data_IF_880925205812
#
_entry.id   IF_880925205812
#
_cell.length_a   1.000
_cell.length_b   1.000
_cell.length_c   1.000
_cell.angle_alpha   90.00
_cell.angle_beta   90.00
_cell.angle_gamma   90.00
#
_symmetry.space_group_name_H-M   'P 1'
#
loop_
_entity.id
_entity.type
_entity.pdbx_description
1 polymer ?
#
# COMPACT_ATOMS: atom_id res chain seq x y z
N UNK A 1 6.05 -4.95 -21.75
CA UNK A 1 4.87 -4.76 -22.48
C UNK A 1 4.27 -5.64 -23.27
N UNK A 2 3.00 -6.12 -22.41
CA UNK A 2 2.64 -7.30 -22.55
C UNK A 2 2.15 -7.52 -24.37
N UNK A 3 2.02 -6.39 -25.03
CA UNK A 3 1.77 -6.44 -26.31
C UNK A 3 2.93 -6.50 -27.19
N UNK A 4 4.17 -6.21 -27.24
CA UNK A 4 5.20 -6.25 -27.67
C UNK A 4 5.48 -7.88 -27.83
N UNK A 5 5.65 -8.21 -26.48
CA UNK A 5 5.92 -9.99 -26.19
C UNK A 5 4.41 -11.11 -27.24
N UNK A 6 3.35 -10.63 -26.90
CA UNK A 6 2.45 -11.33 -27.82
C UNK A 6 2.94 -11.40 -29.46
N UNK A 7 2.92 -10.04 -29.81
CA UNK A 7 3.60 -10.12 -31.35
C UNK A 7 4.65 -10.84 -31.66
N UNK A 8 6.09 -10.92 -30.90
CA UNK A 8 7.32 -11.51 -31.14
C UNK A 8 6.67 -13.37 -30.70
N UNK A 9 5.57 -13.54 -29.67
CA UNK A 9 5.60 -15.09 -29.85
C UNK A 9 4.77 -15.70 -31.04
N UNK A 10 3.76 -14.68 -31.73
CA UNK A 10 2.69 -14.80 -32.69
C UNK A 10 3.76 -15.27 -33.97
N UNK A 11 5.21 -13.97 -34.01
CA UNK A 11 6.19 -14.12 -35.10
C UNK A 11 7.11 -15.51 -34.75
N UNK A 12 7.92 -16.27 -33.80
CA UNK A 12 8.21 -17.00 -33.63
C UNK A 12 8.12 -17.82 -33.63
N UNK A 13 6.15 -18.41 -33.75
CA UNK A 13 5.39 -19.14 -34.04
C UNK A 13 5.10 -19.59 -35.84
N UNK A 14 4.93 -18.59 -36.65
CA UNK A 14 5.03 -18.73 -37.84
C UNK A 14 6.51 -18.45 -38.62
N UNK A 15 7.06 -18.39 -37.94
CA UNK A 15 9.02 -18.55 -38.37
C UNK A 15 8.96 -20.10 -38.02
N UNK A 16 8.71 -20.78 -36.72
CA UNK A 16 8.76 -22.31 -36.31
C UNK A 16 8.06 -23.27 -37.65
N UNK A 17 7.08 -22.91 -37.93
CA UNK A 17 5.90 -23.32 -38.69
C UNK A 17 6.69 -23.87 -39.94
N UNK A 18 6.79 -22.39 -40.46
CA UNK A 18 7.83 -22.21 -42.10
C UNK A 18 8.65 -22.84 -42.42
N UNK A 19 9.89 -23.63 -40.69
CA UNK A 19 10.74 -23.95 -40.49
C UNK A 19 10.59 -25.44 -40.94
N UNK A 20 9.75 -25.96 -39.69
CA UNK A 20 9.78 -27.16 -39.48
C UNK A 20 9.27 -28.12 -40.54
N UNK A 21 7.51 -27.54 -41.02
CA UNK A 21 6.55 -28.00 -42.30
C UNK A 21 7.33 -28.56 -43.07
N UNK A 22 8.06 -28.03 -43.87
CA UNK A 22 8.94 -27.95 -45.08
C UNK A 22 10.30 -29.40 -45.08
N UNK A 23 11.00 -29.29 -43.65
CA UNK A 23 11.68 -30.37 -43.19
C UNK A 23 11.04 -31.70 -42.84
N UNK A 24 9.59 -31.94 -42.44
CA UNK A 24 8.70 -32.50 -42.36
C UNK A 24 8.42 -33.47 -43.37
N UNK A 25 7.94 -32.34 -44.48
CA UNK A 25 7.63 -33.18 -45.57
C UNK A 25 8.51 -33.58 -46.90
N UNK A 26 10.06 -32.77 -46.55
CA UNK A 26 11.08 -33.45 -47.48
C UNK A 26 11.57 -34.62 -46.96
N UNK A 27 11.47 -35.35 -44.99
CA UNK A 27 11.92 -36.38 -44.55
C UNK A 27 10.93 -37.36 -45.10
N UNK A 28 9.72 -37.16 -45.18
CA UNK A 28 8.66 -38.54 -45.88
C UNK A 28 8.39 -38.42 -47.26
N UNK A 29 9.96 -37.35 -48.09
CA UNK A 29 10.24 -37.95 -49.18
C UNK A 29 11.24 -39.20 -49.61
N UNK A 30 11.66 -38.99 -48.82
CA UNK A 30 13.26 -40.02 -48.53
C UNK A 30 12.58 -41.39 -47.90
N UNK A 31 11.46 -41.87 -47.43
CA UNK A 31 10.91 -43.15 -46.87
C UNK A 31 9.30 -43.85 -47.66
N UNK A 32 10.03 -44.78 -48.01
CA UNK A 32 9.18 -45.86 -48.83
C UNK A 32 7.68 -46.04 -48.06
N UNK A 33 6.92 -45.11 -46.99
CA UNK A 33 5.69 -44.70 -46.50
C UNK A 33 4.89 -43.61 -47.39
N UNK A 34 3.58 -44.30 -47.27
CA UNK A 34 2.54 -43.79 -48.30
C UNK A 34 2.65 -42.65 -47.46
N UNK A 35 2.39 -41.64 -47.97
CA UNK A 35 2.33 -40.07 -47.19
C UNK A 35 0.64 -39.81 -46.44
N UNK A 36 0.43 -39.65 -45.36
CA UNK A 36 -0.79 -39.33 -44.45
C UNK A 36 -2.07 -39.14 -45.61
N UNK A 37 -3.13 -39.36 -45.26
CA UNK A 37 -4.42 -38.63 -46.37
C UNK A 37 -4.86 -37.32 -45.79
N UNK A 38 -4.09 -36.74 -44.98
CA UNK A 38 -3.70 -35.70 -44.50
C UNK A 38 -3.45 -34.39 -45.45
N UNK A 39 -4.04 -33.48 -45.83
CA UNK A 39 -3.74 -32.08 -46.74
C UNK A 39 -2.73 -31.60 -45.95
N UNK A 40 -1.32 -30.83 -46.64
CA UNK A 40 -0.74 -30.34 -46.26
C UNK A 40 -1.12 -29.23 -45.78
N UNK A 41 -2.17 -28.45 -46.17
CA UNK A 41 -2.63 -27.26 -45.43
C UNK A 41 -3.24 -27.51 -43.80
N UNK A 42 -3.81 -28.80 -43.95
CA UNK A 42 -4.63 -29.55 -42.19
C UNK A 42 -3.02 -29.65 -41.15
N UNK A 43 -2.02 -30.51 -41.87
CA UNK A 43 -1.07 -30.03 -41.07
C UNK A 43 -0.60 -29.10 -40.59
N UNK A 44 -0.38 -27.87 -41.04
CA UNK A 44 -0.13 -26.77 -41.13
C UNK A 44 -0.75 -26.14 -40.09
N UNK A 45 -1.96 -26.36 -40.28
CA UNK A 45 -2.93 -25.33 -39.40
C UNK A 45 -2.91 -26.07 -38.21
N UNK A 46 -2.77 -27.16 -38.07
CA UNK A 46 -2.71 -28.59 -36.59
C UNK A 46 -1.31 -28.32 -36.01
N UNK A 47 -0.48 -27.96 -36.38
CA UNK A 47 0.93 -27.30 -35.42
C UNK A 47 0.78 -25.86 -35.26
N UNK A 48 0.43 -24.92 -35.92
CA UNK A 48 0.34 -23.47 -35.57
C UNK A 48 -0.86 -23.71 -34.22
N UNK A 49 -1.91 -24.37 -33.89
CA UNK A 49 -2.78 -24.06 -33.25
C UNK A 49 -2.84 -25.01 -32.24
N UNK A 50 -1.53 -26.15 -32.09
CA UNK A 50 -1.24 -26.55 -30.86
C UNK A 50 0.05 -25.53 -30.11
N UNK A 51 0.64 -25.31 -31.05
CA UNK A 51 1.85 -24.17 -30.37
C UNK A 51 1.01 -22.73 -29.98
N UNK A 52 0.04 -22.25 -30.54
CA UNK A 52 -0.72 -21.54 -30.25
C UNK A 52 -0.91 -21.50 -28.50
N UNK A 53 -1.58 -22.77 -28.64
CA UNK A 53 -2.35 -23.60 -27.21
C UNK A 53 -1.59 -23.18 -25.81
N UNK A 54 -0.16 -24.15 -26.50
CA UNK A 54 0.90 -23.95 -25.43
C UNK A 54 1.52 -22.75 -25.18
N UNK A 55 1.44 -21.39 -26.04
CA UNK A 55 2.20 -20.24 -25.75
C UNK A 55 0.67 -19.24 -24.87
N UNK A 56 -0.38 -19.95 -25.20
CA UNK A 56 -1.24 -19.23 -24.45
C UNK A 56 -1.53 -19.80 -23.17
N UNK A 57 -1.41 -21.23 -22.79
CA UNK A 57 -1.36 -21.41 -21.59
C UNK A 57 -0.08 -21.22 -20.80
N UNK A 58 0.93 -20.87 -21.01
CA UNK A 58 1.90 -20.29 -20.40
C UNK A 58 2.58 -18.74 -20.20
N UNK A 59 1.60 -18.43 -21.01
CA UNK A 59 1.36 -16.58 -20.71
C UNK A 59 0.46 -16.27 -19.46
N UNK A 60 -0.77 -17.51 -19.75
CA UNK A 60 -1.96 -17.11 -18.38
C UNK A 60 -1.16 -17.53 -17.16
N UNK A 61 -0.79 -18.69 -17.62
CA UNK A 61 0.14 -19.08 -15.67
C UNK A 61 0.91 -18.11 -15.10
N UNK A 62 1.91 -17.13 -16.11
CA UNK A 62 2.73 -16.21 -15.97
C UNK A 62 2.30 -14.40 -15.51
N UNK A 63 0.48 -14.52 -16.18
CA UNK A 63 -0.07 -13.56 -15.99
C UNK A 63 -0.67 -13.58 -14.47
N UNK A 64 -1.20 -15.02 -14.27
CA UNK A 64 -1.87 -15.51 -13.26
C UNK A 64 -0.83 -14.77 -11.68
N UNK A 65 0.04 -15.40 -12.03
CA UNK A 65 1.33 -15.16 -11.23
C UNK A 65 1.78 -13.57 -10.80
N UNK A 66 2.17 -13.01 -11.59
CA UNK A 66 2.34 -11.38 -11.63
C UNK A 66 1.19 -11.14 -11.32
N UNK A 67 -0.17 -11.09 -11.49
CA UNK A 67 -1.21 -10.61 -11.12
C UNK A 67 -0.98 -11.17 -9.73
N UNK A 68 -1.07 -12.08 -8.79
CA UNK A 68 -1.03 -12.62 -7.27
C UNK A 68 0.16 -11.80 -7.19
N UNK A 69 1.89 -11.50 -7.46
CA UNK A 69 3.03 -10.93 -6.81
C UNK A 69 2.21 -9.57 -6.51
N UNK A 70 1.75 -8.83 -7.79
CA UNK A 70 1.63 -7.74 -7.96
C UNK A 70 0.49 -7.44 -6.74
N UNK A 71 -0.19 -7.87 -6.51
CA UNK A 71 -1.53 -7.84 -5.59
C UNK A 71 -0.70 -8.20 -3.70
N UNK A 72 -0.09 -9.12 -3.75
CA UNK A 72 0.59 -8.90 -2.39
C UNK A 72 1.49 -7.91 -2.07
N UNK A 73 2.05 -7.03 -2.93
CA UNK A 73 3.00 -6.10 -3.33
C UNK A 73 1.95 -4.70 -2.60
N UNK A 74 0.86 -4.68 -3.09
CA UNK A 74 0.17 -3.77 -3.04
C UNK A 74 -0.49 -3.85 -1.59
N UNK A 75 -1.00 -4.75 -1.24
CA UNK A 75 -1.26 -5.40 -0.02
C UNK A 75 -0.45 -4.69 1.21
N UNK A 76 0.79 -5.26 0.93
CA UNK A 76 2.12 -4.73 1.65
C UNK A 76 2.09 -3.23 1.83
N UNK A 77 2.46 -2.58 0.66
CA UNK A 77 2.61 -1.07 0.61
C UNK A 77 1.18 -0.40 1.26
N UNK A 78 0.44 -1.01 1.12
CA UNK A 78 -1.21 -0.21 1.85
C UNK A 78 -1.00 -0.28 3.44
N UNK A 79 -1.08 -1.80 3.74
CA UNK A 79 -0.13 -1.82 5.18
C UNK A 79 0.60 -0.92 6.17
N UNK A 80 1.76 -1.28 5.02
CA UNK A 80 2.77 0.00 5.76
C UNK A 80 2.11 1.70 5.78
N UNK A 81 1.68 1.88 4.85
CA UNK A 81 1.18 3.41 4.66
C UNK A 81 -0.01 2.83 5.61
N UNK A 82 -0.50 2.51 6.46
CA UNK A 82 -1.66 2.74 6.89
C UNK A 82 -0.65 2.30 8.43
N UNK A 83 -0.01 1.86 8.49
CA UNK A 83 0.64 1.50 10.38
C UNK A 83 1.01 3.07 10.06
N UNK A 84 2.01 3.60 9.11
CA UNK A 84 2.29 4.44 9.10
C UNK A 84 1.72 6.06 9.55
N UNK A 85 0.76 5.83 8.77
CA UNK A 85 -0.45 6.84 9.39
C UNK A 85 -1.37 6.65 10.96
N UNK A 86 -0.97 5.50 11.08
CA UNK A 86 -1.29 5.20 12.72
C UNK A 86 -0.16 5.59 13.38
N UNK A 87 1.13 5.30 13.05
CA UNK A 87 2.04 5.82 13.66
C UNK A 87 2.09 7.49 13.61
N UNK A 88 2.21 7.67 12.81
CA UNK A 88 1.77 9.30 12.83
C UNK A 88 0.89 9.95 13.69
N UNK A 89 -0.79 9.11 13.54
CA UNK A 89 -1.62 9.72 14.19
C UNK A 89 -1.62 9.95 15.91
N UNK A 90 -0.37 8.34 16.40
CA UNK A 90 -0.24 8.26 17.81
C UNK A 90 0.72 9.20 18.07
N UNK A 91 1.75 9.63 17.81
CA UNK A 91 2.93 10.93 17.49
C UNK A 91 2.25 12.17 17.98
N UNK A 92 0.87 12.57 17.44
CA UNK A 92 0.20 13.40 17.38
C UNK A 92 -0.29 13.77 18.80
N UNK A 93 -0.50 13.02 19.58
CA UNK A 93 -1.09 12.69 20.88
C UNK A 93 -0.19 12.09 21.72
N UNK A 94 0.93 12.73 21.63
CA UNK A 94 1.90 12.63 22.36
C UNK A 94 2.05 11.96 23.88
N UNK A 95 2.09 10.52 23.31
CA UNK A 95 2.02 10.01 24.93
C UNK A 95 2.03 9.86 26.12
N UNK A 96 3.35 10.17 26.12
CA UNK A 96 3.61 10.58 27.34
C UNK A 96 3.35 12.02 28.11
N UNK A 97 3.06 13.16 26.96
CA UNK A 97 2.13 13.90 27.63
C UNK A 97 1.00 13.62 28.41
N UNK A 98 0.09 12.59 27.65
CA UNK A 98 -1.16 12.41 28.17
C UNK A 98 -0.91 11.48 29.44
N UNK A 99 -0.08 10.38 29.30
CA UNK A 99 -0.43 9.99 30.73
C UNK A 99 0.63 10.35 31.67
N UNK A 100 1.64 11.47 31.79
CA UNK A 100 2.17 12.19 32.85
C UNK A 100 0.16 13.33 33.57
N UNK A 101 0.01 13.72 32.33
CA UNK A 101 -1.40 14.57 32.44
C UNK A 101 -2.56 13.57 33.40
N UNK A 102 -2.40 12.98 32.55
CA UNK A 102 -3.82 11.65 33.69
C UNK A 102 -3.22 11.41 35.19
N UNK A 103 -1.52 10.81 35.04
CA UNK A 103 -0.92 10.94 36.29
C UNK A 103 -1.18 12.20 37.29
N UNK A 104 -0.68 13.57 36.99
CA UNK A 104 -1.35 14.57 37.57
C UNK A 104 -3.33 14.78 37.83
N UNK A 105 -3.61 14.84 37.23
CA UNK A 105 -4.82 14.24 37.12
C UNK A 105 -5.59 13.40 38.73
N UNK A 106 -5.37 12.17 38.83
CA UNK A 106 -5.15 11.19 39.51
C UNK A 106 -4.83 11.77 40.87
N UNK A 107 -3.52 12.25 40.86
CA UNK A 107 -3.35 13.34 42.15
C UNK A 107 -4.41 14.30 42.79
N UNK A 108 -4.53 15.26 41.28
CA UNK A 108 -5.52 16.40 41.51
C UNK A 108 -7.15 15.86 42.33
N UNK A 109 -7.85 14.99 41.51
CA UNK A 109 -8.74 14.37 42.25
C UNK A 109 -9.39 14.23 43.70
N UNK A 110 -8.20 13.62 44.30
CA UNK A 110 -8.16 13.79 45.84
C UNK A 110 -7.88 14.85 46.55
N UNK A 111 -6.99 15.78 46.25
CA UNK A 111 -6.41 16.74 46.25
C UNK A 111 -7.29 17.95 46.57
N UNK A 112 -8.07 18.29 45.22
CA UNK A 112 -9.19 19.37 45.04
C UNK A 112 -10.05 18.81 44.01
N UNK A 113 -11.20 18.23 43.82
CA UNK A 113 -11.77 18.28 42.80
C UNK A 113 -12.39 18.90 41.95
N UNK A 114 -12.67 20.25 42.48
CA UNK A 114 -12.84 21.65 41.83
C UNK A 114 -11.54 21.43 40.57
N UNK A 115 -10.44 21.70 41.58
CA UNK A 115 -8.94 21.57 40.19
C UNK A 115 -8.92 20.60 39.46
N UNK A 116 -9.42 19.30 39.54
CA UNK A 116 -9.42 18.15 38.73
C UNK A 116 -10.42 18.22 37.78
N UNK A 117 -11.79 18.73 37.69
CA UNK A 117 -12.76 18.94 36.61
C UNK A 117 -11.54 20.21 35.84
N UNK A 118 -11.45 21.69 36.23
CA UNK A 118 -10.63 22.62 35.78
C UNK A 118 -9.68 21.64 34.53
N UNK A 119 -8.52 21.12 35.17
CA UNK A 119 -7.49 20.25 34.54
C UNK A 119 -7.75 19.65 33.08
N UNK A 120 -8.70 18.60 33.67
CA UNK A 120 -9.87 17.87 32.63
C UNK A 120 -10.18 18.54 31.79
N UNK A 121 -11.08 19.83 31.69
CA UNK A 121 -11.03 20.98 30.87
C UNK A 121 -10.09 21.64 29.64
N UNK A 122 -8.81 21.81 30.44
CA UNK A 122 -8.05 22.15 29.76
C UNK A 122 -7.50 21.26 29.25
N UNK A 123 -7.06 20.17 29.36
CA UNK A 123 -6.67 18.94 28.51
C UNK A 123 -7.51 18.77 27.53
N UNK A 124 -9.08 18.48 27.96
CA UNK A 124 -9.77 18.75 26.57
C UNK A 124 -9.16 19.69 25.59
N UNK A 125 -9.23 21.08 26.02
CA UNK A 125 -9.32 21.76 25.05
C UNK A 125 -7.61 21.57 24.09
N UNK A 126 -6.50 21.42 24.64
CA UNK A 126 -5.54 21.22 24.27
C UNK A 126 -5.35 20.05 23.40
N UNK A 127 -6.25 19.03 24.01
CA UNK A 127 -6.23 17.45 22.25
C UNK A 127 -7.27 17.82 21.63
N UNK A 128 -8.01 18.93 21.69
CA UNK A 128 -9.12 19.33 20.35
C UNK A 128 -8.13 20.18 19.57
N UNK A 129 -7.45 21.07 20.20
CA UNK A 129 -6.61 22.11 19.15
C UNK A 129 -5.75 21.32 18.31
N UNK A 130 -4.84 20.09 18.92
CA UNK A 130 -3.71 19.61 18.43
C UNK A 130 -4.55 18.33 17.08
N UNK A 131 -5.91 18.28 17.74
CA UNK A 131 -6.67 17.22 16.85
C UNK A 131 -7.37 17.95 15.34
N UNK A 132 -7.72 19.14 15.30
CA UNK A 132 -8.39 19.97 14.66
C UNK A 132 -7.31 20.79 14.03
N UNK A 133 -6.33 20.87 14.56
CA UNK A 133 -5.01 22.07 13.60
C UNK A 133 -4.49 20.89 12.67
N UNK A 134 -4.82 19.72 12.36
CA UNK A 134 -4.39 18.57 11.38
C UNK A 134 -3.95 19.19 10.04
N UNK A 135 -5.28 19.56 9.43
CA UNK A 135 -5.65 19.45 7.90
C UNK A 135 -5.91 21.11 7.94
N UNK A 136 -5.74 21.78 8.85
CA UNK A 136 -5.57 23.29 8.66
C UNK A 136 -4.00 23.91 7.91
N UNK A 137 -3.48 24.47 7.06
CA UNK A 137 -2.32 25.30 6.53
C UNK A 137 -2.44 26.41 7.20
N UNK A 138 -3.09 27.18 7.97
CA UNK A 138 -2.80 28.31 8.98
C UNK A 138 -4.01 28.38 9.59
N UNK A 139 -3.27 28.68 10.72
CA UNK A 139 -4.42 28.80 12.37
C UNK A 139 -4.42 30.58 12.38
N UNK A 140 -5.36 30.98 12.83
CA UNK A 140 -5.47 32.40 13.44
C UNK A 140 -4.66 32.38 14.93
N UNK A 141 -3.66 33.02 14.82
CA UNK A 141 -3.12 33.83 16.00
C UNK A 141 -3.85 33.36 17.47
N UNK A 142 -4.85 33.80 17.30
CA UNK A 142 -5.47 34.13 18.72
C UNK A 142 -6.01 32.78 19.48
N UNK A 143 -6.29 31.56 18.26
CA UNK A 143 -6.21 30.44 18.71
C UNK A 143 -5.30 29.36 18.87
N UNK A 144 -3.85 29.98 18.59
CA UNK A 144 -2.75 29.59 19.05
C UNK A 144 -2.43 30.12 20.74
N UNK A 145 -2.88 31.43 20.96
CA UNK A 145 -2.99 32.01 22.01
C UNK A 145 -3.76 31.18 23.30
N UNK A 146 -4.85 30.85 22.53
CA UNK A 146 -5.79 30.71 23.28
C UNK A 146 -5.80 28.75 23.60
N UNK A 147 -4.73 27.82 22.89
CA UNK A 147 -4.31 26.91 22.97
C UNK A 147 -3.03 27.16 24.31
N UNK A 148 -2.27 28.05 23.65
CA UNK A 148 -0.84 28.43 24.86
C UNK A 148 -1.39 28.06 26.31
N UNK A 149 -2.30 29.16 26.32
CA UNK A 149 -2.75 29.65 27.81
C UNK A 149 -2.97 28.29 28.48
N UNK A 150 -4.06 27.06 27.66
CA UNK A 150 -4.77 26.07 28.33
C UNK A 150 -3.21 25.02 28.37
N UNK A 151 -2.45 25.22 27.81
CA UNK A 151 -0.91 24.29 27.91
C UNK A 151 -0.17 24.67 28.72
N UNK A 152 0.15 25.98 29.08
CA UNK A 152 0.87 26.54 30.27
C UNK A 152 0.05 26.28 31.64
N UNK A 153 -1.14 26.28 31.53
CA UNK A 153 -2.79 25.45 32.85
C UNK A 153 -1.69 24.55 33.20
N UNK A 154 -2.10 23.75 32.05
CA UNK A 154 -1.46 22.08 32.64
C UNK A 154 0.15 21.97 33.03
N UNK A 155 0.48 22.53 32.66
CA UNK A 155 2.53 22.37 33.04
C UNK A 155 2.50 23.02 34.80
N UNK A 156 1.78 24.25 34.53
CA UNK A 156 1.72 25.03 36.11
C UNK A 156 1.29 24.19 37.22
N UNK A 157 0.62 22.73 36.84
CA UNK A 157 -0.47 22.44 37.58
C UNK A 157 0.48 20.97 37.89
N UNK A 158 1.45 20.84 36.85
CA UNK A 158 2.17 19.72 36.86
C UNK A 158 3.98 19.82 37.91
N UNK A 159 3.75 21.13 37.49
CA UNK A 159 5.49 21.62 37.84
C UNK A 159 5.47 22.37 39.26
N UNK A 160 4.29 23.10 39.56
CA UNK A 160 4.22 24.20 40.41
C UNK A 160 5.06 24.89 40.04
N UNK A 161 5.72 25.41 41.81
CA UNK A 161 6.40 27.01 41.36
C UNK A 161 7.83 26.51 40.76
N UNK A 162 8.17 25.53 40.07
CA UNK A 162 9.18 25.10 39.62
C UNK A 162 9.27 25.59 37.76
N UNK A 163 8.04 25.82 37.30
CA UNK A 163 7.59 26.12 36.20
C UNK A 163 7.25 27.72 35.90
N UNK A 164 8.13 28.64 35.39
CA UNK A 164 7.97 30.22 35.08
C UNK A 164 7.72 30.10 33.90
N UNK A 165 6.72 31.13 32.95
CA UNK A 165 6.75 31.00 31.77
C UNK A 165 6.70 32.84 32.20
N UNK A 166 7.76 33.88 31.35
CA UNK A 166 7.74 35.37 30.68
C UNK A 166 6.68 35.11 29.22
N UNK A 167 5.95 35.66 29.62
CA UNK A 167 5.14 36.11 28.09
C UNK A 167 5.28 37.60 27.97
#
# INVERSE_FOLDING_TARGET
DWKKRLKLLLLLCFLYTLAICPIINWGFSLTPFEKPHISQVAGYSSSYFTLLMVGAIYESIRFFQLWRSTTEEKEEVERAHLSSQLEGLRNQVNPHFLFNSLNTLTYLIPESPNKAVGFVRQLSKVYRYVLESRDTKVIPLYEELAFLDAFVYLLRERFGDNFTVDM
#
